data_IF_565582324410
#
_entry.id   IF_565582324410
#
_cell.length_a   1.000
_cell.length_b   1.000
_cell.length_c   1.000
_cell.angle_alpha   90.00
_cell.angle_beta   90.00
_cell.angle_gamma   90.00
#
_symmetry.space_group_name_H-M   'P 1'
#
loop_
_entity.id
_entity.type
_entity.pdbx_description
1 polymer ?
#
# COMPACT_ATOMS: atom_id res chain seq x y z
N UNK A 1 -14.35 21.46 -16.70
CA UNK A 1 -12.79 21.24 -17.26
C UNK A 1 -12.29 19.90 -17.52
N UNK A 2 -12.35 19.51 -18.18
CA UNK A 2 -12.30 18.18 -19.07
C UNK A 2 -10.73 17.85 -18.86
N UNK A 3 -10.48 17.43 -17.31
CA UNK A 3 -9.13 17.10 -17.53
C UNK A 3 -8.77 16.06 -17.37
N UNK A 4 -7.93 15.57 -19.34
CA UNK A 4 -8.00 14.18 -19.34
C UNK A 4 -7.45 13.58 -18.83
N UNK A 5 -7.55 12.22 -18.46
CA UNK A 5 -6.47 11.07 -18.01
C UNK A 5 -5.25 10.98 -18.65
N UNK A 6 -4.36 10.94 -17.23
CA UNK A 6 -2.93 10.72 -17.72
C UNK A 6 -2.60 10.14 -16.99
N UNK A 7 -1.94 8.91 -17.74
CA UNK A 7 -1.25 7.85 -17.29
C UNK A 7 -0.22 7.56 -16.58
N UNK A 8 0.44 8.97 -16.93
CA UNK A 8 1.91 9.20 -16.32
C UNK A 8 2.49 9.02 -15.00
N UNK A 9 1.98 9.59 -14.64
CA UNK A 9 1.94 9.39 -13.13
C UNK A 9 1.97 7.83 -12.84
N UNK A 10 0.70 6.88 -13.05
CA UNK A 10 0.34 5.62 -12.79
C UNK A 10 1.20 5.11 -13.42
N UNK A 11 1.78 4.68 -14.83
CA UNK A 11 3.13 4.23 -15.01
C UNK A 11 4.21 4.21 -14.04
N UNK A 12 4.45 5.40 -13.34
CA UNK A 12 5.68 5.79 -12.43
C UNK A 12 5.90 5.00 -11.56
N UNK A 13 4.38 5.22 -10.67
CA UNK A 13 3.65 3.95 -9.86
C UNK A 13 3.95 2.99 -9.77
N UNK A 14 3.51 2.52 -10.82
CA UNK A 14 3.65 0.43 -11.20
C UNK A 14 4.81 0.31 -11.89
N UNK A 15 5.78 1.08 -12.31
CA UNK A 15 7.30 0.77 -12.13
C UNK A 15 8.11 0.65 -11.16
N UNK A 16 7.76 1.41 -9.83
CA UNK A 16 8.00 1.33 -8.37
C UNK A 16 7.46 0.29 -7.63
N UNK A 17 6.61 -0.13 -8.28
CA UNK A 17 5.38 -1.37 -6.92
C UNK A 17 5.68 -2.70 -8.22
N UNK A 18 6.39 -2.92 -8.84
CA UNK A 18 7.47 -3.81 -9.41
C UNK A 18 9.06 -4.08 -9.12
N UNK A 19 9.36 -2.81 -9.18
CA UNK A 19 10.69 -2.35 -8.58
C UNK A 19 11.51 -2.72 -7.39
N UNK A 20 10.06 -2.20 -6.33
CA UNK A 20 10.84 -2.44 -4.68
C UNK A 20 10.76 -4.38 -4.28
N UNK A 21 10.09 -4.54 -5.04
CA UNK A 21 10.09 -6.06 -3.98
C UNK A 21 11.29 -7.00 -4.87
N UNK A 22 11.39 -6.35 -6.12
CA UNK A 22 12.88 -7.25 -6.72
C UNK A 22 14.12 -6.47 -6.09
N UNK A 23 14.13 -5.03 -5.89
CA UNK A 23 15.24 -4.38 -5.24
C UNK A 23 15.41 -4.96 -3.44
N UNK A 24 14.34 -5.35 -3.00
CA UNK A 24 14.00 -6.01 -1.86
C UNK A 24 14.55 -7.35 -1.73
N UNK A 25 14.44 -8.35 -2.74
CA UNK A 25 14.53 -9.98 -3.05
C UNK A 25 16.14 -9.79 -3.74
N UNK A 26 16.59 -8.87 -3.70
CA UNK A 26 18.10 -8.59 -4.76
C UNK A 26 19.33 -8.36 -3.86
N UNK A 27 19.01 -8.00 -2.18
CA UNK A 27 19.89 -7.56 -1.44
C UNK A 27 20.22 -9.06 -0.22
N UNK A 28 20.99 -9.49 0.11
CA UNK A 28 20.99 -10.33 0.86
C UNK A 28 21.44 -10.19 2.08
N UNK A 29 20.85 -10.31 2.76
CA UNK A 29 20.73 -10.09 4.32
C UNK A 29 19.73 -9.23 4.71
N UNK A 30 18.92 -8.71 3.81
CA UNK A 30 18.28 -7.19 4.29
C UNK A 30 16.94 -7.91 4.71
N UNK A 31 16.36 -7.40 5.82
CA UNK A 31 15.17 -7.86 6.39
C UNK A 31 14.02 -6.59 6.08
N UNK A 32 13.76 -6.15 5.25
CA UNK A 32 12.96 -5.41 5.46
C UNK A 32 12.07 -5.26 4.32
N UNK A 33 10.54 -5.71 4.59
CA UNK A 33 9.23 -5.92 3.94
C UNK A 33 9.10 -4.86 2.44
N UNK A 34 8.98 -5.41 1.59
CA UNK A 34 8.79 -4.71 0.37
C UNK A 34 8.13 -3.77 0.44
N UNK A 35 7.08 -3.50 1.23
CA UNK A 35 6.06 -2.89 1.25
C UNK A 35 6.65 -0.95 1.86
N UNK A 36 8.03 -1.50 2.63
CA UNK A 36 8.43 -0.45 2.97
C UNK A 36 9.07 0.07 2.34
N UNK A 37 9.78 -0.01 1.18
CA UNK A 37 10.33 0.07 0.38
C UNK A 37 9.07 0.86 -0.76
N UNK A 38 8.10 0.16 -0.99
CA UNK A 38 7.31 1.23 -2.40
C UNK A 38 7.23 2.28 -1.24
N UNK A 39 6.58 2.06 0.04
CA UNK A 39 6.15 3.49 0.51
C UNK A 39 7.31 4.21 0.69
N UNK A 40 8.31 4.19 1.24
CA UNK A 40 9.25 5.04 1.16
C UNK A 40 9.60 5.41 -0.42
N UNK A 41 9.71 4.76 -1.87
CA UNK A 41 9.96 5.26 -3.15
C UNK A 41 8.25 6.22 -3.10
N UNK A 42 7.54 5.97 -2.98
CA UNK A 42 6.11 6.83 -3.29
C UNK A 42 5.96 7.80 -2.65
N UNK A 43 6.95 8.03 -1.08
CA UNK A 43 7.28 9.67 -0.55
C UNK A 43 8.47 10.23 -1.56
N UNK A 44 9.36 9.21 -1.97
CA UNK A 44 10.52 10.41 -2.45
C UNK A 44 10.20 10.68 -3.43
N UNK A 45 9.06 9.80 -4.56
CA UNK A 45 8.36 10.45 -6.11
C UNK A 45 7.70 11.42 -5.64
N UNK A 46 7.04 11.17 -4.55
CA UNK A 46 5.57 12.08 -4.55
C UNK A 46 5.90 13.63 -4.18
N UNK A 47 5.06 14.66 -4.15
CA UNK A 47 5.22 15.97 -3.99
C UNK A 47 5.62 16.29 -2.30
N UNK A 48 6.03 15.72 -2.08
CA UNK A 48 6.43 15.51 -0.51
C UNK A 48 8.21 15.78 -0.31
N UNK A 49 8.66 15.61 -1.72
CA UNK A 49 10.26 15.52 -1.54
C UNK A 49 10.30 15.79 -3.34
N UNK A 50 9.94 15.01 -4.29
CA UNK A 50 10.54 15.19 -5.65
C UNK A 50 9.57 15.92 -6.42
N UNK A 51 8.54 15.89 -6.04
CA UNK A 51 7.20 16.20 -6.94
C UNK A 51 7.40 15.72 -8.36
N UNK A 52 7.16 14.97 -8.46
CA UNK A 52 7.64 13.93 -9.75
C UNK A 52 5.97 13.44 -10.44
N UNK A 53 5.29 12.91 -9.52
CA UNK A 53 3.67 12.08 -9.18
C UNK A 53 3.35 13.22 -8.40
N UNK A 54 1.86 13.42 -9.10
CA UNK A 54 1.13 13.74 -7.80
C UNK A 54 -0.39 12.51 -8.04
N UNK A 55 -0.88 12.43 -7.24
CA UNK A 55 -2.03 11.94 -6.73
C UNK A 55 -3.19 12.35 -7.63
N UNK A 56 -3.49 11.65 -9.45
CA UNK A 56 -4.27 11.91 -10.41
C UNK A 56 -5.63 10.72 -10.32
N UNK A 57 -6.26 11.10 -10.56
CA UNK A 57 -8.40 9.85 -10.55
C UNK A 57 -7.41 8.62 -10.73
N UNK A 58 -6.78 8.71 -11.76
CA UNK A 58 -6.11 7.00 -12.29
C UNK A 58 -5.55 6.06 -10.85
N UNK A 59 -4.56 6.86 -10.63
CA UNK A 59 -3.94 6.73 -9.18
C UNK A 59 -4.77 6.35 -8.07
N UNK A 60 -5.86 7.39 -7.52
CA UNK A 60 -6.61 7.39 -6.50
C UNK A 60 -7.98 6.21 -7.08
N UNK A 61 -8.30 5.55 -7.95
CA UNK A 61 -8.73 4.71 -8.20
C UNK A 61 -8.77 3.37 -8.36
N UNK A 62 -7.16 3.22 -8.47
CA UNK A 62 -5.97 2.25 -7.71
C UNK A 62 -5.97 1.87 -6.88
N UNK A 63 -5.40 2.96 -5.75
CA UNK A 63 -5.09 3.26 -4.61
C UNK A 63 -6.32 2.58 -3.72
N UNK A 64 -7.63 3.28 -3.76
CA UNK A 64 -8.48 2.76 -3.53
C UNK A 64 -8.98 1.03 -3.53
N UNK A 65 -8.59 0.66 -4.93
CA UNK A 65 -8.98 -1.01 -5.46
C UNK A 65 -8.04 -1.96 -5.02
N UNK A 66 -6.84 -1.62 -4.60
CA UNK A 66 -5.79 -2.43 -4.20
C UNK A 66 -6.19 -1.89 -2.51
N UNK A 67 -6.25 -0.88 -1.87
CA UNK A 67 -6.75 -1.01 -0.29
C UNK A 67 -7.27 -1.97 0.08
N UNK A 68 -8.55 -2.06 -0.83
CA UNK A 68 -9.85 -3.13 -0.67
C UNK A 68 -9.70 -4.10 -0.91
N UNK A 69 -9.26 -4.44 -1.88
CA UNK A 69 -7.92 -5.91 -2.04
C UNK A 69 -7.53 -6.59 -0.81
N UNK A 70 -6.46 -5.66 -0.52
CA UNK A 70 -5.83 -5.86 0.65
C UNK A 70 -6.39 -6.13 1.62
N UNK A 71 -7.50 -5.38 2.33
CA UNK A 71 -8.29 -5.41 3.53
C UNK A 71 -8.83 -6.69 3.50
N UNK A 72 -9.60 -7.14 1.98
CA UNK A 72 -10.74 -8.22 1.76
C UNK A 72 -9.83 -9.19 1.71
N UNK A 73 -8.45 -9.46 1.30
CA UNK A 73 -7.67 -10.63 1.28
C UNK A 73 -7.31 -10.97 2.62
N UNK A 74 -7.19 -9.95 3.80
CA UNK A 74 -7.04 -10.14 4.92
C UNK A 74 -7.76 -10.55 5.98
N UNK A 75 -9.39 -10.12 5.52
CA UNK A 75 -10.37 -10.27 5.60
C UNK A 75 -11.02 -12.10 5.62
N UNK A 76 -10.13 -12.90 4.42
CA UNK A 76 -10.23 -13.87 3.93
C UNK A 76 -9.18 -14.86 4.95
N UNK A 77 -8.49 -14.40 5.43
CA UNK A 77 -7.17 -15.01 6.18
C UNK A 77 -7.43 -15.30 7.54
N UNK A 78 -9.03 -13.90 8.18
CA UNK A 78 -8.96 -14.50 9.76
C UNK A 78 -10.06 -15.26 10.04
N UNK A 79 -9.22 -16.33 11.03
CA UNK A 79 -10.23 -17.23 11.32
C UNK A 79 -11.33 -16.84 12.75
N UNK A 80 -12.50 -16.71 12.17
CA UNK A 80 -13.58 -16.13 13.59
C UNK A 80 -13.61 -17.21 14.66
N UNK A 81 -13.29 -18.26 14.36
CA UNK A 81 -13.30 -19.48 15.47
C UNK A 81 -11.92 -18.73 16.80
N UNK A 82 -11.01 -18.68 16.56
CA UNK A 82 -10.08 -18.10 17.21
C UNK A 82 -9.87 -16.59 17.84
N UNK A 83 -11.41 -15.79 16.83
CA UNK A 83 -11.45 -14.63 17.39
C UNK A 83 -12.32 -14.27 18.41
N UNK A 84 -13.37 -15.55 18.96
CA UNK A 84 -14.22 -15.47 19.82
C UNK A 84 -13.29 -15.35 21.44
N UNK A 85 -14.50 -14.89 22.48
CA UNK A 85 -13.73 -14.71 23.38
C UNK A 85 -12.51 -13.35 24.07
N UNK A 86 -11.66 -13.65 25.13
CA UNK A 86 -11.24 -12.66 25.81
C UNK A 86 -10.59 -12.07 24.37
N UNK A 87 -10.29 -12.32 22.98
CA UNK A 87 -9.54 -12.00 22.39
C UNK A 87 -10.09 -10.57 21.58
N UNK A 88 -11.67 -10.47 21.84
CA UNK A 88 -12.36 -9.46 21.25
C UNK A 88 -12.20 -8.56 22.41
N UNK A 89 -12.48 -8.88 23.70
CA UNK A 89 -11.92 -8.04 25.00
C UNK A 89 -10.74 -7.34 25.52
N UNK A 90 -9.85 -7.65 24.54
CA UNK A 90 -8.82 -7.07 24.81
C UNK A 90 -8.38 -6.07 24.18
N UNK A 91 -8.94 -5.64 22.83
CA UNK A 91 -8.76 -4.09 21.94
C UNK A 91 -9.50 -3.26 22.48
N UNK A 92 -10.93 -4.17 23.01
CA UNK A 92 -12.51 -3.05 24.09
C UNK A 92 -11.40 -2.19 25.12
N UNK A 93 -10.73 -2.67 25.34
CA UNK A 93 -10.36 -2.46 26.93
C UNK A 93 -9.53 -1.56 26.38
N UNK A 94 -8.25 -1.63 25.81
CA UNK A 94 -6.96 -0.71 25.33
C UNK A 94 -7.68 0.24 24.57
N UNK A 95 -9.00 0.53 23.73
CA UNK A 95 -9.69 1.41 22.96
C UNK A 95 -10.46 2.70 23.68
N UNK A 96 -10.89 1.87 25.14
CA UNK A 96 -11.88 2.63 25.92
C UNK A 96 -11.19 3.74 26.84
#
# INVERSE_FOLDING_TARGET
MSAGLSFGGLLVVSIVAVAAPLVAGAIPGVKIPAVVLEIIAGIVIGPSVLGWVEVDQPIAVLALVGLAFLLFLAGLEIDLRHLRGDLLRLPLIGFA
#
